data_IF_886987468794
#
_entry.id   IF_886987468794
#
_cell.length_a   1.000
_cell.length_b   1.000
_cell.length_c   1.000
_cell.angle_alpha   90.00
_cell.angle_beta   90.00
_cell.angle_gamma   90.00
#
_symmetry.space_group_name_H-M   'P 1'
#
loop_
_entity.id
_entity.type
_entity.pdbx_description
1 polymer ?
#
# COMPACT_ATOMS: atom_id res chain seq x y z
N UNK A 1 -35.52 -7.09 -4.79
CA UNK A 1 -34.13 -6.81 -4.13
C UNK A 1 -32.69 -6.46 -5.12
N UNK A 2 -32.36 -5.40 -5.04
CA UNK A 2 -30.97 -5.16 -5.50
C UNK A 2 -30.15 -6.14 -4.58
N UNK A 3 -29.04 -7.33 -5.17
CA UNK A 3 -28.47 -8.27 -4.29
C UNK A 3 -27.08 -7.60 -4.33
N UNK A 4 -26.39 -6.77 -2.68
CA UNK A 4 -25.23 -6.18 -2.87
C UNK A 4 -24.35 -6.88 -3.42
N UNK A 5 -23.60 -6.34 -4.47
CA UNK A 5 -22.29 -6.96 -5.12
C UNK A 5 -21.63 -7.38 -3.72
N UNK A 6 -20.86 -8.55 -3.42
CA UNK A 6 -19.77 -8.92 -2.96
C UNK A 6 -18.38 -8.49 -2.98
N UNK A 7 -17.77 -8.04 -1.74
CA UNK A 7 -16.44 -7.11 -2.28
C UNK A 7 -15.42 -8.37 -2.28
N UNK A 8 -14.32 -8.31 -3.46
CA UNK A 8 -13.43 -9.43 -3.30
C UNK A 8 -12.01 -9.05 -2.53
N UNK A 9 -11.73 -9.91 -1.60
CA UNK A 9 -10.61 -9.77 -1.02
C UNK A 9 -9.32 -10.87 -1.52
N UNK A 10 -8.23 -10.16 -1.68
CA UNK A 10 -6.74 -11.09 -1.83
C UNK A 10 -5.93 -11.05 -0.83
N UNK A 11 -5.84 -12.52 -0.76
CA UNK A 11 -4.98 -12.68 0.99
C UNK A 11 -3.55 -13.07 0.48
N UNK A 12 -2.36 -12.75 1.03
CA UNK A 12 -1.14 -12.81 1.20
C UNK A 12 -0.66 -13.28 2.24
N UNK A 13 0.32 -14.63 2.09
CA UNK A 13 0.62 -14.87 2.99
C UNK A 13 2.00 -14.92 3.37
N UNK A 14 2.66 -15.46 4.33
CA UNK A 14 4.54 -15.77 4.47
C UNK A 14 5.53 -14.35 4.47
N UNK A 15 4.37 -13.59 4.32
CA UNK A 15 5.03 -11.83 4.82
C UNK A 15 5.95 -11.84 5.98
N UNK A 16 7.08 -10.78 5.95
CA UNK A 16 7.86 -10.86 7.51
C UNK A 16 8.40 -12.37 7.87
N UNK A 17 8.57 -13.16 6.63
CA UNK A 17 9.43 -14.45 7.12
C UNK A 17 8.35 -15.45 7.49
N UNK A 18 7.37 -15.05 6.95
CA UNK A 18 6.13 -16.42 7.29
C UNK A 18 5.08 -15.83 9.30
N UNK A 19 5.51 -15.13 9.51
CA UNK A 19 4.68 -14.44 10.94
C UNK A 19 3.75 -13.31 10.60
N UNK A 20 3.37 -12.82 9.22
CA UNK A 20 1.87 -11.80 8.93
C UNK A 20 1.89 -12.10 7.27
N UNK A 21 0.06 -12.31 7.71
CA UNK A 21 -0.95 -12.33 6.65
C UNK A 21 -1.00 -10.65 6.15
N UNK A 22 -1.35 -10.73 5.05
CA UNK A 22 -2.41 -9.31 4.84
C UNK A 22 -4.06 -9.62 3.52
N UNK A 23 -4.49 -8.92 4.00
CA UNK A 23 -5.98 -9.51 3.34
C UNK A 23 -6.25 -7.32 2.55
N UNK A 24 -6.08 -7.61 0.86
CA UNK A 24 -6.27 -6.45 0.47
C UNK A 24 -7.92 -5.96 -0.13
N UNK A 25 -8.55 -5.44 -0.14
CA UNK A 25 -9.74 -4.57 -0.69
C UNK A 25 -9.15 -4.94 -2.31
N UNK A 26 -9.55 -5.37 -2.93
CA UNK A 26 -9.52 -5.44 -4.29
C UNK A 26 -9.78 -4.20 -5.15
N UNK A 27 -10.88 -3.42 -4.49
CA UNK A 27 -11.37 -2.38 -5.77
C UNK A 27 -10.58 -0.86 -5.15
N UNK A 28 -9.42 -1.22 -4.09
CA UNK A 28 -9.31 -0.11 -3.30
C UNK A 28 -7.12 -0.71 -3.12
N UNK A 29 -6.57 -0.37 -4.04
CA UNK A 29 -5.24 -0.52 -3.87
C UNK A 29 -4.88 0.00 -2.93
N UNK A 30 -3.75 -0.45 -2.13
CA UNK A 30 -3.17 -0.34 -0.51
C UNK A 30 -4.32 -0.20 0.88
N UNK A 31 -5.61 -0.53 0.38
CA UNK A 31 -6.49 -0.69 1.67
C UNK A 31 -6.28 -2.66 2.03
N UNK A 32 -5.24 -2.42 2.66
CA UNK A 32 -5.14 -4.00 3.29
C UNK A 32 -5.01 -3.47 4.93
N UNK A 33 -5.07 -4.98 5.65
CA UNK A 33 -5.08 -5.19 6.45
C UNK A 33 -3.82 -6.40 6.99
N UNK A 34 -3.10 -5.84 8.03
CA UNK A 34 -1.50 -6.76 7.92
C UNK A 34 -2.33 -7.39 9.44
N UNK A 35 -1.89 -8.85 9.72
CA UNK A 35 -2.81 -9.32 10.62
C UNK A 35 -1.74 -10.83 10.89
N UNK A 36 -1.77 -11.62 12.19
CA UNK A 36 -1.38 -12.72 12.30
C UNK A 36 -2.31 -14.35 12.02
N UNK A 37 -2.89 -13.86 11.26
CA UNK A 37 -3.64 -14.78 10.66
C UNK A 37 -4.76 -14.43 9.52
N UNK A 38 -5.21 -15.24 8.44
CA UNK A 38 -6.07 -14.61 7.67
C UNK A 38 -7.78 -14.33 7.87
N UNK A 39 -7.30 -15.37 9.23
CA UNK A 39 -9.11 -14.86 9.63
C UNK A 39 -9.21 -13.82 10.24
N UNK A 40 -8.02 -13.01 10.79
CA UNK A 40 -8.15 -11.94 11.61
C UNK A 40 -7.92 -10.99 10.49
N UNK A 41 -7.17 -11.06 9.59
CA UNK A 41 -7.01 -10.02 8.48
C UNK A 41 -8.50 -9.82 7.88
N UNK A 42 -9.34 -11.12 7.14
CA UNK A 42 -10.44 -10.84 6.59
C UNK A 42 -11.62 -10.06 7.81
N UNK A 43 -11.66 -10.60 8.92
CA UNK A 43 -12.69 -10.08 9.83
C UNK A 43 -12.70 -8.52 10.00
N UNK A 44 -11.30 -8.16 9.96
CA UNK A 44 -11.18 -6.32 10.11
C UNK A 44 -10.94 -5.79 8.64
N UNK A 45 -11.20 -6.47 7.76
CA UNK A 45 -11.24 -5.71 6.05
C UNK A 45 -12.46 -4.92 6.19
N UNK A 46 -13.81 -4.84 6.77
CA UNK A 46 -14.64 -3.77 6.66
C UNK A 46 -14.49 -2.71 7.56
N UNK A 47 -13.56 -3.11 8.78
CA UNK A 47 -13.40 -1.81 9.77
C UNK A 47 -12.21 -0.71 9.41
N UNK A 48 -11.20 -1.64 8.09
CA UNK A 48 -10.05 -1.01 7.56
C UNK A 48 -10.76 -0.71 6.27
N UNK A 49 -11.59 -0.81 5.20
CA UNK A 49 -12.08 -0.26 4.29
C UNK A 49 -12.88 1.20 4.87
N UNK A 50 -13.30 0.80 5.51
CA UNK A 50 -14.57 2.08 6.39
C UNK A 50 -13.68 3.56 6.59
N UNK A 51 -12.39 2.99 7.64
CA UNK A 51 -10.86 4.03 7.81
C UNK A 51 -10.63 4.67 6.51
N UNK A 52 -9.85 3.68 5.53
CA UNK A 52 -9.43 4.27 4.54
C UNK A 52 -10.78 5.10 3.65
N UNK A 53 -11.45 5.02 3.16
CA UNK A 53 -12.96 5.71 3.00
C UNK A 53 -12.65 7.03 3.36
N UNK A 54 -12.85 6.76 4.93
CA UNK A 54 -12.96 8.48 6.04
C UNK A 54 -11.36 9.11 5.26
N UNK A 55 -10.16 8.31 5.42
CA UNK A 55 -9.32 9.27 5.00
C UNK A 55 -9.23 9.70 3.38
N UNK A 56 -9.27 9.03 3.06
CA UNK A 56 -9.42 9.54 1.35
C UNK A 56 -10.32 10.84 1.10
N UNK A 57 -11.66 10.95 2.17
CA UNK A 57 -12.76 11.76 2.01
C UNK A 57 -11.73 13.02 2.81
N UNK A 58 -11.18 12.57 4.12
CA UNK A 58 -10.69 13.75 4.94
C UNK A 58 -9.59 14.60 3.81
N UNK A 59 -8.88 14.00 3.09
CA UNK A 59 -8.02 14.51 2.07
C UNK A 59 -8.58 15.24 0.83
N UNK A 60 -9.82 15.33 0.54
CA UNK A 60 -10.58 15.59 -0.50
C UNK A 60 -10.93 14.99 -1.57
N UNK A 61 -10.45 13.72 -1.53
CA UNK A 61 -10.84 12.45 -2.27
C UNK A 61 -12.19 11.90 -2.46
N UNK A 62 -12.72 12.12 -4.21
CA UNK A 62 -13.80 11.05 -4.13
C UNK A 62 -13.70 9.49 -3.55
N UNK A 63 -14.20 9.13 -2.55
CA UNK A 63 -13.94 7.90 -1.77
C UNK A 63 -15.21 6.95 -2.48
N UNK A 64 -15.21 5.98 -3.13
CA UNK A 64 -16.27 4.99 -3.63
C UNK A 64 -17.14 4.40 -2.55
N UNK A 65 -18.34 4.27 -2.73
CA UNK A 65 -19.30 4.03 -1.58
C UNK A 65 -19.40 2.48 -1.37
N UNK A 66 -18.93 1.63 -0.49
CA UNK A 66 -19.09 0.47 -0.42
C UNK A 66 -20.27 0.13 0.58
N UNK A 67 -21.33 -0.66 -0.07
CA UNK A 67 -22.98 -1.40 0.50
C UNK A 67 -22.87 -2.76 0.76
N UNK A 68 -22.39 -3.01 2.40
CA UNK A 68 -22.62 -4.45 2.95
C UNK A 68 -21.19 -4.57 3.40
N UNK A 69 -20.96 -5.83 3.94
CA UNK A 69 -20.14 -6.09 4.70
C UNK A 69 -19.72 -7.83 4.35
N UNK A 70 -20.41 -8.01 2.98
CA UNK A 70 -20.35 -9.30 2.46
C UNK A 70 -18.74 -9.34 1.72
N UNK A 71 -17.86 -9.58 2.34
CA UNK A 71 -16.24 -9.73 1.82
C UNK A 71 -16.10 -11.03 1.37
N UNK A 72 -15.23 -10.91 0.16
CA UNK A 72 -14.89 -13.20 0.02
C UNK A 72 -13.18 -13.09 -0.80
N UNK A 73 -13.15 -14.26 -0.39
CA UNK A 73 -11.59 -13.91 -0.64
C UNK A 73 -11.77 -14.88 -2.08
N UNK A 74 -11.11 -14.19 -3.12
CA UNK A 74 -10.97 -14.38 -4.53
C UNK A 74 -9.88 -15.16 -5.23
N UNK A 75 -8.65 -14.14 -4.48
CA UNK A 75 -7.62 -15.03 -4.40
C UNK A 75 -6.06 -15.23 -3.79
N UNK A 76 -5.50 -16.09 -3.46
CA UNK A 76 -4.82 -16.18 -2.85
C UNK A 76 -3.26 -16.52 -2.90
N UNK A 77 -1.96 -16.15 -2.51
CA UNK A 77 -0.62 -15.96 -3.26
C UNK A 77 0.16 -16.03 -1.91
N UNK A 78 1.33 -16.69 -2.34
CA UNK A 78 2.13 -16.33 -0.97
C UNK A 78 3.66 -15.62 -1.73
N UNK A 79 4.01 -14.98 -0.81
CA UNK A 79 5.68 -14.05 -0.64
C UNK A 79 6.27 -15.01 -1.05
N UNK A 80 7.42 -14.82 -1.36
CA UNK A 80 8.46 -15.98 -1.93
C UNK A 80 9.65 -15.02 -1.93
N UNK A 81 10.80 -15.73 -1.70
CA UNK A 81 11.74 -15.35 -1.51
C UNK A 81 12.22 -13.58 -1.18
N UNK A 82 11.72 -13.34 -0.31
CA UNK A 82 11.55 -11.30 0.32
C UNK A 82 10.68 -10.88 -0.88
N UNK A 83 10.13 -11.34 -1.62
CA UNK A 83 8.96 -10.37 -2.60
C UNK A 83 7.84 -10.90 -2.25
N UNK A 84 7.46 -9.41 -2.08
CA UNK A 84 5.79 -9.55 -2.00
C UNK A 84 5.02 -10.42 -2.56
N UNK A 85 3.85 -11.12 -2.54
CA UNK A 85 2.81 -11.83 -4.01
C UNK A 85 2.37 -10.58 -5.16
N UNK A 86 2.06 -11.18 -6.15
CA UNK A 86 1.33 -10.36 -6.88
C UNK A 86 0.23 -11.07 -6.91
N UNK A 87 -1.13 -10.63 -7.53
CA UNK A 87 -2.46 -11.15 -8.10
C UNK A 87 -2.82 -11.33 -9.22
N UNK A 88 -3.73 -11.87 -9.76
CA UNK A 88 -4.28 -12.05 -11.23
C UNK A 88 -4.87 -10.16 -11.89
N UNK A 89 -5.19 -10.10 -10.44
CA UNK A 89 -5.71 -7.80 -10.73
C UNK A 89 -4.58 -7.46 -11.09
N UNK A 90 -3.18 -7.51 -10.55
CA UNK A 90 -1.89 -6.85 -10.83
C UNK A 90 -1.20 -7.05 -12.16
N UNK A 91 -1.51 -7.83 -12.98
CA UNK A 91 -1.50 -8.01 -14.51
C UNK A 91 -2.24 -7.32 -14.85
N UNK A 92 -3.43 -6.87 -14.76
CA UNK A 92 -4.23 -5.96 -15.43
C UNK A 92 -3.81 -4.52 -14.76
N UNK A 93 -3.42 -3.76 -16.48
CA UNK A 93 -3.27 -2.28 -16.38
C UNK A 93 -4.34 -1.35 -15.71
N UNK A 94 -3.98 -0.48 -14.84
CA UNK A 94 -4.79 0.30 -14.65
C UNK A 94 -5.30 1.49 -15.80
N UNK A 95 -6.53 1.79 -15.94
CA UNK A 95 -6.71 2.91 -16.75
C UNK A 95 -6.14 4.29 -16.38
N UNK A 96 -6.22 4.89 -17.61
CA UNK A 96 -5.67 6.43 -16.85
C UNK A 96 -6.06 6.74 -16.18
N UNK A 97 -7.19 7.39 -15.81
CA UNK A 97 -7.75 7.95 -14.58
C UNK A 97 -7.75 6.98 -13.44
N UNK A 98 -7.85 6.15 -13.71
CA UNK A 98 -7.32 4.99 -12.34
C UNK A 98 -5.93 5.15 -11.49
N UNK A 99 -4.78 5.46 -12.79
CA UNK A 99 -3.32 5.15 -12.48
C UNK A 99 -3.51 6.96 -11.89
N UNK A 100 -3.62 7.63 -12.55
CA UNK A 100 -3.69 9.64 -12.06
C UNK A 100 -4.43 9.36 -10.63
N UNK A 101 -5.30 8.81 -10.23
CA UNK A 101 -5.87 8.54 -9.38
C UNK A 101 -5.35 8.11 -7.54
N UNK A 102 -4.50 6.81 -8.35
CA UNK A 102 -3.61 6.19 -7.68
C UNK A 102 -2.37 6.42 -7.32
N UNK A 103 -2.04 7.16 -8.28
CA UNK A 103 -0.23 8.19 -8.14
C UNK A 103 -0.43 9.35 -6.80
N UNK A 104 -1.85 9.86 -6.93
CA UNK A 104 -2.22 10.81 -6.07
C UNK A 104 -3.07 10.45 -4.43
N UNK A 105 -3.08 9.21 -4.85
CA UNK A 105 -3.09 8.44 -3.29
C UNK A 105 -1.95 7.68 -2.54
N UNK A 106 -1.08 7.77 -3.76
CA UNK A 106 0.75 7.58 -3.52
C UNK A 106 1.20 8.74 -2.79
N UNK A 107 0.95 9.86 -3.17
CA UNK A 107 1.50 11.06 -2.32
C UNK A 107 1.06 11.16 -1.10
N UNK A 108 -0.69 11.07 -0.70
CA UNK A 108 -0.97 11.41 0.20
C UNK A 108 -1.14 10.36 0.90
N UNK A 109 -0.60 8.88 1.00
CA UNK A 109 -0.27 7.51 1.89
C UNK A 109 1.01 8.00 2.38
N UNK A 110 2.06 8.84 1.50
CA UNK A 110 3.31 9.14 2.07
C UNK A 110 3.54 10.48 2.47
N UNK A 111 2.40 11.74 2.99
CA UNK A 111 2.46 12.88 3.72
C UNK A 111 1.66 12.73 5.00
N UNK A 112 0.85 11.16 5.21
CA UNK A 112 0.30 11.05 6.26
C UNK A 112 1.50 10.12 7.36
N UNK A 113 2.47 9.26 6.35
CA UNK A 113 3.29 8.89 6.89
C UNK A 113 4.41 9.83 7.53
N UNK A 114 4.86 10.67 6.79
CA UNK A 114 5.54 11.99 7.15
C UNK A 114 4.92 12.70 8.26
N UNK A 115 3.79 13.12 8.59
CA UNK A 115 3.21 13.00 9.66
C UNK A 115 3.21 12.12 11.27
N UNK A 116 3.43 11.25 10.58
CA UNK A 116 3.86 10.21 12.04
C UNK A 116 5.11 10.02 12.46
N UNK A 117 6.30 10.27 11.08
CA UNK A 117 6.99 9.95 11.41
C UNK A 117 7.49 11.27 12.54
N UNK A 118 7.37 12.36 12.50
CA UNK A 118 7.60 13.78 13.13
C UNK A 118 7.35 13.48 14.69
N UNK A 119 6.39 12.39 15.11
CA UNK A 119 5.69 12.52 16.28
C UNK A 119 6.54 11.63 16.86
N UNK A 120 7.14 10.38 16.29
CA UNK A 120 7.92 9.76 17.18
C UNK A 120 9.49 9.93 17.50
N UNK A 121 10.18 8.85 18.08
CA UNK A 121 11.07 9.32 18.51
C UNK A 121 12.16 8.59 17.43
N UNK A 122 13.69 9.28 17.17
CA UNK A 122 14.80 8.79 16.44
C UNK A 122 14.58 7.74 16.16
N UNK A 123 15.22 6.72 17.02
CA UNK A 123 15.40 5.12 16.69
C UNK A 123 13.62 4.33 15.97
N UNK A 124 12.66 4.96 16.67
CA UNK A 124 11.76 4.25 15.55
C UNK A 124 11.80 4.77 14.31
N UNK A 125 11.33 6.42 14.51
CA UNK A 125 11.77 6.99 12.79
C UNK A 125 12.87 6.74 12.17
N UNK A 126 14.14 6.38 12.53
CA UNK A 126 15.09 5.58 11.82
C UNK A 126 14.58 3.50 10.89
N UNK A 127 14.24 3.18 11.97
CA UNK A 127 14.08 1.90 11.39
C UNK A 127 12.78 1.95 10.46
N UNK A 128 11.71 3.08 10.62
CA UNK A 128 11.02 3.20 9.51
C UNK A 128 11.13 3.48 8.54
N UNK A 129 12.09 4.48 8.62
CA UNK A 129 12.87 4.96 7.07
C UNK A 129 13.63 4.20 6.52
N UNK A 130 14.16 3.47 7.21
CA UNK A 130 15.04 2.25 6.19
C UNK A 130 14.80 1.48 5.70
N UNK A 131 13.28 1.35 6.39
CA UNK A 131 12.39 0.17 5.32
C UNK A 131 11.61 0.19 4.29
N UNK A 132 11.18 2.00 4.21
CA UNK A 132 10.03 2.35 3.45
C UNK A 132 11.66 2.52 2.40
N UNK A 133 12.46 3.02 2.84
CA UNK A 133 13.19 3.45 2.00
C UNK A 133 13.22 2.34 0.79
N UNK A 134 14.31 1.15 0.99
CA UNK A 134 14.50 -0.09 0.90
C UNK A 134 13.41 -0.42 0.04
N UNK A 135 11.95 -0.52 0.66
CA UNK A 135 10.87 -0.84 -0.59
C UNK A 135 10.50 -0.18 -1.82
N UNK A 136 10.40 1.45 -1.22
CA UNK A 136 10.27 2.21 -2.91
C UNK A 136 11.63 1.63 -4.04
N UNK A 137 13.26 2.10 -3.38
CA UNK A 137 13.78 1.67 -4.42
C UNK A 137 13.76 0.10 -5.08
N UNK A 138 13.23 -0.92 -4.57
CA UNK A 138 13.19 -2.10 -4.87
C UNK A 138 11.87 -2.07 -5.96
N UNK A 139 10.94 -1.32 -5.64
CA UNK A 139 9.55 -1.38 -6.59
C UNK A 139 9.99 -0.29 -7.70
N UNK A 140 10.61 0.87 -7.15
CA UNK A 140 11.43 1.21 -8.79
C UNK A 140 12.10 0.24 -9.74
N UNK A 141 13.17 -0.64 -9.26
CA UNK A 141 13.74 -0.71 -9.87
C UNK A 141 13.04 -2.20 -10.78
N UNK A 142 12.18 -2.55 -9.64
CA UNK A 142 10.91 -3.61 -10.74
C UNK A 142 10.66 -2.87 -11.71
N UNK A 143 9.90 -1.90 -11.97
CA UNK A 143 9.68 -1.35 -12.78
C UNK A 143 10.69 -0.38 -14.37
N UNK A 144 11.74 -1.02 -14.16
CA UNK A 144 13.07 -0.43 -14.80
C UNK A 144 13.35 0.93 -14.75
N UNK A 145 13.10 1.38 -13.13
CA UNK A 145 13.71 2.80 -12.81
C UNK A 145 15.29 2.58 -12.53
N UNK A 146 15.63 3.70 -12.59
CA UNK A 146 17.01 4.04 -12.64
C UNK A 146 17.59 3.95 -11.06
N UNK A 147 18.92 3.38 -10.84
CA UNK A 147 19.08 3.03 -9.44
C UNK A 147 19.26 4.73 -9.02
N UNK A 148 18.54 5.18 -7.65
CA UNK A 148 18.68 6.76 -7.17
C UNK A 148 19.55 6.47 -6.04
N UNK A 149 20.33 7.10 -6.02
CA UNK A 149 21.97 7.53 -4.98
C UNK A 149 21.38 8.74 -4.12
N UNK A 150 20.55 7.77 -2.80
CA UNK A 150 20.05 9.42 -1.23
C UNK A 150 21.22 9.39 -1.07
N UNK A 151 20.68 10.94 -0.86
CA UNK A 151 21.38 12.12 -0.04
C UNK A 151 21.24 12.99 0.74
N UNK A 152 21.21 13.71 1.50
CA UNK A 152 20.66 14.29 3.07
C UNK A 152 20.23 13.80 3.88
N UNK A 153 19.20 13.96 4.45
CA UNK A 153 18.79 13.50 5.93
C UNK A 153 17.89 11.85 5.80
N UNK A 154 17.58 11.72 6.73
CA UNK A 154 16.77 10.84 6.76
C UNK A 154 15.34 10.63 5.80
N UNK A 155 14.56 11.68 6.20
CA UNK A 155 13.04 12.80 6.00
C UNK A 155 13.70 13.01 4.34
N UNK A 156 14.56 13.88 3.94
CA UNK A 156 14.82 13.96 2.59
C UNK A 156 15.19 12.51 1.72
N UNK A 157 15.76 12.11 2.31
CA UNK A 157 16.21 10.01 1.59
C UNK A 157 15.21 9.33 1.34
N UNK A 158 13.78 9.53 2.27
CA UNK A 158 12.48 9.18 2.63
C UNK A 158 11.84 10.13 0.59
N UNK A 159 11.68 11.22 0.80
CA UNK A 159 11.34 12.04 -0.15
C UNK A 159 11.37 11.38 -1.63
N UNK A 160 13.16 11.18 -1.62
CA UNK A 160 14.05 11.28 -2.62
C UNK A 160 14.23 9.58 -3.38
N UNK A 161 13.58 8.38 -2.45
CA UNK A 161 13.36 7.30 -2.77
C UNK A 161 11.96 7.47 -3.30
N UNK A 162 10.50 7.74 -2.69
CA UNK A 162 9.73 8.19 -3.37
C UNK A 162 9.46 9.19 -4.46
N UNK A 163 10.49 9.98 -5.16
CA UNK A 163 10.39 10.76 -6.22
C UNK A 163 10.90 9.21 -7.32
N UNK A 164 11.93 8.65 -6.98
CA UNK A 164 12.30 7.07 -7.54
C UNK A 164 11.51 6.67 -8.06
N UNK A 165 10.51 6.14 -7.40
CA UNK A 165 9.19 5.26 -7.70
C UNK A 165 8.46 5.94 -8.17
N UNK A 166 7.91 7.14 -8.32
CA UNK A 166 7.22 7.98 -8.77
C UNK A 166 7.61 8.20 -11.01
N UNK A 167 8.73 8.73 -10.55
CA UNK A 167 9.54 8.52 -12.12
C UNK A 167 9.21 7.20 -12.52
N UNK A 168 9.58 5.89 -11.71
CA UNK A 168 9.85 4.52 -12.62
C UNK A 168 7.85 4.44 -12.86
N UNK A 169 7.19 5.13 -11.81
CA UNK A 169 5.37 4.60 -12.45
C UNK A 169 5.24 5.32 -14.01
N UNK A 170 5.80 6.72 -13.68
CA UNK A 170 5.35 7.34 -14.83
C UNK A 170 6.17 7.10 -16.01
N UNK A 171 7.22 6.60 -16.06
CA UNK A 171 7.78 5.96 -17.10
C UNK A 171 7.31 5.08 -17.31
N UNK A 172 6.90 4.29 -16.43
CA UNK A 172 5.81 2.94 -17.25
C UNK A 172 4.73 3.33 -17.50
N UNK A 173 4.22 4.38 -16.93
CA UNK A 173 2.57 4.51 -17.27
C UNK A 173 1.35 3.40 -17.23
N UNK A 174 0.19 3.83 -17.47
CA UNK A 174 -0.96 3.16 -17.01
C UNK A 174 -0.85 1.69 -17.75
N UNK A 175 -0.06 1.60 -18.64
CA UNK A 175 0.12 0.50 -19.08
C UNK A 175 1.08 -0.90 -18.91
N UNK A 176 2.05 -0.41 -17.79
CA UNK A 176 3.40 -0.89 -17.74
C UNK A 176 3.01 -1.88 -16.80
N UNK A 177 3.59 -3.04 -17.07
CA UNK A 177 3.70 -4.24 -16.07
C UNK A 177 4.44 -4.35 -14.39
N UNK A 178 3.42 -4.29 -13.47
CA UNK A 178 3.92 -4.40 -12.09
C UNK A 178 3.24 -2.86 -12.08
N UNK A 179 2.41 -1.95 -12.52
CA UNK A 179 2.38 -0.55 -12.00
C UNK A 179 1.42 -0.91 -11.44
N UNK A 180 0.12 -2.17 -11.13
CA UNK A 180 -0.98 -1.86 -10.13
C UNK A 180 -0.14 -2.47 -9.39
N UNK A 181 0.76 -3.64 -9.19
CA UNK A 181 1.09 -4.14 -7.68
C UNK A 181 1.59 -3.05 -7.27
N UNK A 182 2.96 -2.49 -7.70
CA UNK A 182 4.29 -1.35 -7.04
C UNK A 182 2.98 0.11 -6.23
N UNK A 183 1.89 0.11 -6.33
CA UNK A 183 1.22 0.84 -6.65
C UNK A 183 0.24 0.95 -5.27
N UNK A 184 -0.24 -0.52 -4.98
CA UNK A 184 -0.49 -1.43 -4.21
C UNK A 184 -0.10 -1.55 -2.90
N UNK A 185 1.37 -2.00 -3.41
CA UNK A 185 2.30 -2.12 -2.26
C UNK A 185 2.90 -0.91 -1.48
N UNK A 186 3.15 0.22 -2.36
CA UNK A 186 3.90 1.20 -1.94
C UNK A 186 2.79 2.35 -1.01
N UNK A 187 1.21 2.13 -1.37
CA UNK A 187 0.35 2.91 -0.49
C UNK A 187 0.10 1.80 0.91
N UNK A 188 0.24 0.43 0.42
CA UNK A 188 -0.37 -0.12 1.95
C UNK A 188 0.75 -0.07 2.55
N UNK A 189 1.85 -0.42 2.62
CA UNK A 189 2.81 -0.20 3.65
C UNK A 189 3.60 1.21 4.19
N UNK A 190 3.05 2.21 3.40
CA UNK A 190 2.83 3.90 3.98
C UNK A 190 1.77 3.95 4.77
N UNK A 191 0.91 2.70 4.76
CA UNK A 191 0.12 3.26 5.71
C UNK A 191 -0.19 2.53 6.66
N UNK A 192 -0.04 1.38 6.97
CA UNK A 192 0.44 0.15 7.53
C UNK A 192 1.57 0.42 8.46
N UNK A 193 2.57 1.10 8.32
CA UNK A 193 3.47 2.13 9.06
C UNK A 193 3.76 3.33 9.64
N UNK A 194 2.17 3.55 8.97
CA UNK A 194 1.44 5.13 9.80
C UNK A 194 0.66 4.69 11.07
N UNK A 195 0.03 3.07 10.87
CA UNK A 195 -1.15 2.65 11.58
C UNK A 195 -0.07 2.32 12.97
N UNK A 196 1.40 1.45 12.70
CA UNK A 196 1.77 1.19 13.46
C UNK A 196 2.53 2.13 14.29
N UNK A 197 3.42 3.33 13.84
CA UNK A 197 3.70 4.94 14.89
C UNK A 197 2.59 5.17 15.59
N UNK A 198 1.22 5.03 15.04
CA UNK A 198 0.27 5.51 15.92
C UNK A 198 0.17 4.45 17.08
N UNK A 199 -0.39 3.10 16.77
CA UNK A 199 -0.70 2.41 18.05
C UNK A 199 0.93 2.39 19.24
N UNK A 200 1.81 2.79 18.50
CA UNK A 200 3.43 2.48 19.84
C UNK A 200 3.51 3.80 20.20
N UNK A 201 2.81 4.61 20.23
CA UNK A 201 2.30 5.90 20.56
C UNK A 201 1.10 6.16 22.15
N UNK A 202 0.59 4.74 22.12
CA UNK A 202 -0.49 4.45 22.98
C UNK A 202 0.41 3.50 24.63
#
# INVERSE_FOLDING_TARGET
MAGTMPHAIFVETGIDAGSTVAAYAAELPGCAVFAASDVEATNEMPRRVARFVDWLRASGEEAPTFVGDNWYEVERAAAANGERAGFSLDDLPPGDEEFSRYLHWLELARELLADRLDAVGETAQAEALERIERQDLALASQLGGKAAVLTGDPIDRLYEARDALTAALEAAGATGDGVRRALRLAIADDLRLADELDGGAR
#
